data_IF_912745229697
#
_entry.id   IF_912745229697
#
_cell.length_a   1.000
_cell.length_b   1.000
_cell.length_c   1.000
_cell.angle_alpha   90.00
_cell.angle_beta   90.00
_cell.angle_gamma   90.00
#
_symmetry.space_group_name_H-M   'P 1'
#
loop_
_entity.id
_entity.type
_entity.pdbx_description
1 polymer ?
#
# COMPACT_ATOMS: atom_id res chain seq x y z
N UNK A 1 18.46 -9.31 14.06
CA UNK A 1 17.30 -8.50 14.38
C UNK A 1 16.41 -8.39 13.45
N UNK A 2 15.29 -8.96 13.95
CA UNK A 2 14.43 -8.88 12.89
C UNK A 2 13.27 -7.25 12.81
N UNK A 3 13.54 -6.61 11.73
CA UNK A 3 12.72 -5.43 11.23
C UNK A 3 11.31 -5.73 11.39
N UNK A 4 10.76 -5.33 12.72
CA UNK A 4 9.44 -5.20 13.44
C UNK A 4 8.49 -4.25 12.24
N UNK A 5 8.66 -4.47 10.92
CA UNK A 5 8.00 -3.89 9.95
C UNK A 5 6.05 -3.80 10.24
N UNK A 6 5.83 -3.26 9.47
CA UNK A 6 4.11 -3.38 9.45
C UNK A 6 4.06 -3.92 8.35
N UNK A 7 3.25 -5.20 8.28
CA UNK A 7 2.87 -5.98 6.98
C UNK A 7 1.39 -5.00 6.28
N UNK A 8 1.54 -5.36 5.55
CA UNK A 8 0.50 -4.12 4.73
C UNK A 8 0.06 -5.05 3.33
N UNK A 9 -1.50 -5.57 3.10
CA UNK A 9 -1.73 -6.36 1.70
C UNK A 9 -3.10 -5.64 1.10
N UNK A 10 -2.69 -5.39 0.11
CA UNK A 10 -3.17 -5.05 -0.39
C UNK A 10 -4.24 -5.57 -1.91
N UNK A 11 -5.32 -5.81 -1.11
CA UNK A 11 -6.07 -7.26 -2.33
C UNK A 11 -6.88 -6.14 -3.25
N UNK A 12 -6.33 -6.53 -4.71
CA UNK A 12 -7.22 -5.27 -5.74
C UNK A 12 -7.11 -6.12 -7.01
N UNK A 13 -8.32 -6.44 -7.97
CA UNK A 13 -8.22 -6.73 -9.05
C UNK A 13 -7.35 -6.56 -10.25
N UNK A 14 -6.63 -5.07 -10.44
CA UNK A 14 -5.70 -4.96 -11.61
C UNK A 14 -5.23 -3.82 -10.83
N UNK A 15 -4.54 -3.43 -10.41
CA UNK A 15 -3.67 -2.18 -10.43
C UNK A 15 -3.24 -1.19 -11.32
N UNK A 16 -3.41 -1.65 -12.46
CA UNK A 16 -2.90 -1.23 -13.78
C UNK A 16 -4.25 -0.64 -14.74
N UNK A 17 -5.17 -1.70 -14.98
CA UNK A 17 -5.83 -1.12 -15.62
C UNK A 17 -7.45 -0.88 -14.96
N UNK A 18 -7.52 -0.99 -13.18
CA UNK A 18 -8.51 -0.62 -12.89
C UNK A 18 -7.90 1.03 -11.98
N UNK A 19 -8.71 2.13 -12.31
CA UNK A 19 -8.30 2.85 -11.31
C UNK A 19 -8.40 3.20 -9.94
N UNK A 20 -9.51 2.68 -9.36
CA UNK A 20 -9.35 2.90 -7.79
C UNK A 20 -8.68 1.73 -7.16
N UNK A 21 -8.15 0.87 -8.00
CA UNK A 21 -6.76 -0.37 -7.78
C UNK A 21 -6.03 0.38 -7.44
N UNK A 22 -5.26 1.39 -8.84
CA UNK A 22 -3.94 1.94 -9.04
C UNK A 22 -4.07 3.31 -7.83
N UNK A 23 -5.28 4.16 -7.64
CA UNK A 23 -5.15 4.86 -6.92
C UNK A 23 -5.37 4.33 -4.99
N UNK A 24 -5.42 3.40 -4.64
CA UNK A 24 -4.81 2.36 -3.68
C UNK A 24 -3.55 2.60 -3.19
N UNK A 25 -3.07 1.52 -4.20
CA UNK A 25 -1.83 1.77 -4.29
C UNK A 25 -1.11 2.71 -4.37
N UNK A 26 -1.55 3.74 -5.10
CA UNK A 26 -0.47 5.26 -4.98
C UNK A 26 -0.71 5.25 -3.75
N UNK A 27 -2.20 5.64 -2.76
CA UNK A 27 -1.98 5.70 -1.70
C UNK A 27 -0.97 5.57 -0.77
N UNK A 28 -0.81 4.46 -0.73
CA UNK A 28 0.55 3.34 -0.36
C UNK A 28 1.74 3.91 -0.31
N UNK A 29 1.99 4.07 -2.29
CA UNK A 29 3.23 4.23 -2.63
C UNK A 29 3.77 5.57 -2.07
N UNK A 30 2.66 6.71 -2.38
CA UNK A 30 2.94 7.85 -1.78
C UNK A 30 3.64 8.58 -0.01
N UNK A 31 3.44 7.41 0.60
CA UNK A 31 4.22 7.70 1.29
C UNK A 31 5.44 8.24 2.08
N UNK A 32 5.85 8.73 2.69
CA UNK A 32 7.42 9.63 2.86
C UNK A 32 8.53 8.04 3.41
N UNK A 33 9.26 8.48 2.86
CA UNK A 33 10.71 7.22 2.76
C UNK A 33 10.70 6.70 4.25
N UNK A 34 10.36 7.18 5.28
CA UNK A 34 10.40 7.13 6.56
C UNK A 34 9.71 6.08 6.99
N UNK A 35 7.99 6.24 6.80
CA UNK A 35 7.09 5.63 6.83
C UNK A 35 7.08 4.51 5.75
N UNK A 36 7.51 4.25 4.83
CA UNK A 36 8.14 3.43 4.12
C UNK A 36 8.96 2.26 4.66
N UNK A 37 10.02 2.48 5.27
CA UNK A 37 11.06 2.03 5.68
C UNK A 37 10.33 1.45 6.90
N UNK A 38 9.67 1.70 7.41
CA UNK A 38 9.17 0.72 8.45
C UNK A 38 7.72 -0.67 8.15
N UNK A 39 7.28 -0.14 6.94
CA UNK A 39 6.05 -1.07 5.89
C UNK A 39 6.66 -1.78 5.56
N UNK A 40 6.21 -2.98 5.44
CA UNK A 40 6.40 -3.65 4.22
C UNK A 40 4.53 -4.12 3.50
N UNK A 41 4.38 -3.87 2.44
CA UNK A 41 3.31 -3.60 1.58
C UNK A 41 3.50 -4.65 0.54
N UNK A 42 2.15 -5.59 -0.22
CA UNK A 42 2.33 -6.32 -1.01
C UNK A 42 0.96 -6.32 -1.89
N UNK A 43 0.85 -6.01 -3.03
CA UNK A 43 -0.23 -6.44 -3.87
C UNK A 43 -0.64 -7.39 -4.57
N UNK A 44 -1.91 -7.96 -3.79
CA UNK A 44 -2.64 -9.49 -3.69
C UNK A 44 -3.75 -9.24 -4.93
N UNK A 45 -3.03 -9.54 -6.36
CA UNK A 45 -4.43 -9.38 -7.70
C UNK A 45 -5.11 -11.08 -7.82
N UNK A 46 -6.60 -10.83 -7.35
CA UNK A 46 -6.78 -11.62 -7.30
C UNK A 46 -7.05 -12.40 -9.31
N UNK A 47 -6.53 -11.81 -9.69
CA UNK A 47 -6.55 -12.53 -11.17
C UNK A 47 -5.32 -13.58 -11.05
N UNK A 48 -4.56 -14.06 -10.00
CA UNK A 48 -3.34 -14.81 -10.12
C UNK A 48 -4.18 -15.89 -8.89
N UNK A 49 -3.45 -16.95 -8.46
CA UNK A 49 -3.89 -18.26 -8.13
C UNK A 49 -3.77 -17.45 -6.31
N UNK A 50 -2.31 -16.86 -5.95
CA UNK A 50 -2.19 -16.29 -5.17
C UNK A 50 -2.87 -15.52 -4.36
N UNK A 51 -3.50 -14.68 -5.09
CA UNK A 51 -4.11 -13.20 -4.85
C UNK A 51 -5.74 -13.69 -4.36
N UNK A 52 -6.01 -14.89 -5.33
CA UNK A 52 -7.43 -15.11 -4.72
C UNK A 52 -7.27 -16.13 -3.11
N UNK A 53 -6.00 -16.79 -3.49
CA UNK A 53 -5.81 -17.44 -1.92
C UNK A 53 -5.74 -16.61 -0.55
N UNK A 54 -4.91 -15.26 -1.04
CA UNK A 54 -4.98 -14.43 0.02
C UNK A 54 -6.49 -13.65 0.44
N UNK A 55 -7.29 -13.42 -0.68
CA UNK A 55 -8.52 -13.11 -0.64
C UNK A 55 -9.05 -13.84 0.39
N UNK A 56 -9.37 -15.15 0.13
CA UNK A 56 -9.99 -16.01 0.84
C UNK A 56 -9.09 -15.95 2.20
N UNK A 57 -7.88 -16.24 2.48
CA UNK A 57 -7.37 -15.94 3.90
C UNK A 57 -7.64 -15.31 4.27
N UNK A 58 -7.71 -13.59 4.13
CA UNK A 58 -8.17 -12.36 5.04
C UNK A 58 -9.73 -11.65 4.99
N UNK A 59 -10.34 -13.07 4.36
CA UNK A 59 -11.83 -12.73 4.49
C UNK A 59 -12.49 -11.52 3.49
N UNK A 60 -11.55 -11.23 2.48
CA UNK A 60 -11.72 -10.08 1.59
C UNK A 60 -13.56 -9.88 1.18
N UNK A 61 -14.05 -8.93 0.64
CA UNK A 61 -15.46 -8.72 0.48
C UNK A 61 -15.55 -8.36 -0.56
N UNK A 62 -15.13 -6.93 -0.59
CA UNK A 62 -14.87 -6.15 -1.51
C UNK A 62 -13.39 -5.95 -2.09
N UNK A 63 -13.48 -5.24 -3.35
CA UNK A 63 -12.33 -4.71 -4.24
C UNK A 63 -12.17 -3.25 -4.26
N UNK A 64 -11.08 -2.33 -4.70
CA UNK A 64 -9.90 -2.69 -4.12
C UNK A 64 -10.10 -2.66 -1.98
N UNK A 65 -9.08 -3.44 -1.23
CA UNK A 65 -9.05 -3.57 -0.10
C UNK A 65 -7.33 -3.34 0.84
N UNK A 66 -7.31 -2.84 1.78
CA UNK A 66 -6.19 -2.55 2.75
C UNK A 66 -6.39 -2.93 3.52
N UNK A 67 -5.57 -4.29 3.80
CA UNK A 67 -5.43 -5.16 5.20
C UNK A 67 -4.20 -4.87 5.74
N UNK A 68 -3.99 -4.21 7.64
CA UNK A 68 -2.79 -3.79 7.95
C UNK A 68 -2.58 -5.12 9.42
N UNK A 69 -1.53 -5.81 9.12
CA UNK A 69 -1.28 -7.13 10.26
C UNK A 69 -2.47 -7.78 10.24
N UNK A 70 -2.75 -8.50 8.92
CA UNK A 70 -4.15 -9.04 8.53
C UNK A 70 -5.65 -8.27 8.85
N UNK A 71 -5.48 -7.78 9.20
CA UNK A 71 -7.24 -6.78 9.73
C UNK A 71 -7.54 -6.17 8.42
N UNK A 72 -8.68 -6.25 7.94
CA UNK A 72 -9.59 -5.60 7.36
C UNK A 72 -9.86 -4.26 7.81
N UNK A 73 -9.03 -2.88 7.12
CA UNK A 73 -9.29 -1.44 7.71
C UNK A 73 -9.96 -0.60 6.71
N UNK A 74 -9.37 -0.50 4.84
CA UNK A 74 -10.10 0.18 4.20
C UNK A 74 -10.92 -0.78 3.08
N UNK A 75 -12.06 -1.26 2.99
CA UNK A 75 -12.61 -2.05 2.44
C UNK A 75 -13.50 -1.41 1.68
N UNK A 76 -12.85 -0.82 0.02
CA UNK A 76 -13.37 -0.04 -0.98
C UNK A 76 -13.22 1.55 -1.20
N UNK A 77 -12.93 1.69 -0.24
CA UNK A 77 -12.93 3.60 0.06
C UNK A 77 -10.99 3.43 0.22
N UNK A 78 -10.69 4.43 -0.57
CA UNK A 78 -9.41 5.09 -0.49
C UNK A 78 -9.33 6.07 0.66
N UNK A 79 -7.92 5.81 1.41
CA UNK A 79 -7.71 6.28 2.29
C UNK A 79 -7.37 7.50 2.07
N UNK A 80 -7.08 8.61 3.27
CA UNK A 80 -5.86 9.40 2.88
C UNK A 80 -4.94 9.24 3.84
N UNK A 81 -3.69 10.24 3.94
CA UNK A 81 -2.69 9.96 4.27
C UNK A 81 -2.47 9.54 5.75
N UNK A 82 -3.50 10.76 6.44
CA UNK A 82 -3.22 10.56 7.90
C UNK A 82 -4.32 9.61 8.41
N UNK A 83 -5.27 8.85 8.15
CA UNK A 83 -5.93 8.15 8.21
C UNK A 83 -5.07 6.08 8.20
N UNK A 84 -4.17 6.31 6.96
CA UNK A 84 -3.61 5.17 6.88
C UNK A 84 -2.28 5.21 8.22
N UNK A 85 -1.93 6.16 8.55
CA UNK A 85 -0.86 6.65 9.70
C UNK A 85 -1.70 5.71 10.91
N UNK A 86 -2.84 6.88 10.97
CA UNK A 86 -3.30 6.68 12.39
C UNK A 86 -3.51 4.89 12.48
N UNK A 87 -4.13 4.26 11.35
CA UNK A 87 -4.44 2.95 11.45
C UNK A 87 -2.96 2.05 11.62
N UNK A 88 -1.89 2.34 11.15
CA UNK A 88 -0.46 1.72 10.95
C UNK A 88 -0.10 1.94 12.63
N UNK A 89 -0.32 3.34 13.40
CA UNK A 89 -0.14 3.36 14.26
C UNK A 89 -0.76 2.81 15.73
N UNK A 90 -1.72 2.24 14.97
CA UNK A 90 -2.50 1.63 16.41
C UNK A 90 -2.24 0.16 16.73
N UNK A 91 -2.00 -0.60 15.12
CA UNK A 91 -1.12 -1.93 14.75
C UNK A 91 -0.03 -1.79 15.55
N UNK A 92 1.08 -0.99 15.61
CA UNK A 92 2.46 -0.68 15.78
C UNK A 92 2.72 -1.53 16.87
N UNK A 93 3.85 -2.60 16.20
CA UNK A 93 4.47 -3.89 17.33
C UNK A 93 5.01 -2.60 18.51
N UNK A 94 5.58 -1.57 18.27
CA UNK A 94 6.35 -1.26 19.93
C UNK A 94 5.53 0.41 20.17
N UNK A 95 5.97 0.84 21.13
CA UNK A 95 5.70 2.45 21.30
C UNK A 95 6.74 3.23 20.62
N UNK A 96 7.62 2.41 20.08
CA UNK A 96 8.97 3.80 19.62
C UNK A 96 8.19 3.98 18.18
N UNK A 97 7.94 2.93 17.50
CA UNK A 97 7.08 2.94 16.41
C UNK A 97 5.54 3.63 15.90
N UNK A 98 5.12 3.53 17.27
CA UNK A 98 3.38 4.56 17.06
C UNK A 98 4.11 5.66 17.07
N UNK A 99 5.18 6.57 18.22
CA UNK A 99 5.15 7.55 18.05
C UNK A 99 6.25 8.31 17.09
N UNK A 100 7.10 7.66 16.56
CA UNK A 100 7.16 7.91 14.89
C UNK A 100 6.51 7.96 13.58
N UNK A 101 5.64 7.16 13.66
CA UNK A 101 4.29 7.05 13.03
C UNK A 101 3.58 8.22 13.09
N UNK A 102 3.52 8.52 14.29
CA UNK A 102 2.57 9.66 14.94
C UNK A 102 3.43 11.15 14.73
N UNK A 103 4.61 11.16 14.88
CA UNK A 103 5.32 12.46 14.60
C UNK A 103 5.35 13.09 12.50
N UNK A 104 5.27 11.44 12.20
CA UNK A 104 5.24 11.75 10.89
C UNK A 104 4.21 12.33 10.62
N UNK A 105 2.86 11.78 10.63
CA UNK A 105 1.89 12.70 10.29
C UNK A 105 1.77 14.10 10.78
N UNK A 106 2.59 14.39 11.98
CA UNK A 106 2.60 16.03 12.76
C UNK A 106 3.35 16.65 11.12
N UNK A 107 4.35 16.58 10.67
CA UNK A 107 5.46 17.19 9.74
C UNK A 107 4.89 17.36 8.35
N UNK A 108 3.08 16.56 8.31
CA UNK A 108 2.21 16.82 6.95
C UNK A 108 3.01 16.29 5.86
N UNK A 109 2.32 16.35 4.92
CA UNK A 109 2.54 15.30 3.56
C UNK A 109 3.70 16.15 2.63
N UNK A 110 4.66 15.92 2.57
CA UNK A 110 5.45 16.56 1.58
C UNK A 110 5.52 16.78 0.01
N UNK A 111 4.47 17.36 -0.29
CA UNK A 111 4.23 16.94 -1.83
C UNK A 111 5.54 17.25 -2.75
N UNK A 112 6.46 18.21 -2.14
CA UNK A 112 7.91 18.14 -3.18
C UNK A 112 8.30 16.73 -3.49
N UNK A 113 8.16 16.12 -2.33
CA UNK A 113 8.95 14.05 -2.68
C UNK A 113 7.97 13.18 -3.50
N UNK A 114 6.87 13.66 -3.41
CA UNK A 114 5.68 13.04 -4.14
C UNK A 114 6.35 12.18 -5.45
N UNK A 115 6.49 12.73 -5.90
CA UNK A 115 6.99 12.34 -7.56
C UNK A 115 8.41 11.49 -7.54
N UNK A 116 9.09 11.85 -6.44
CA UNK A 116 10.17 10.49 -6.19
C UNK A 116 9.96 9.63 -5.20
N UNK A 117 8.57 9.55 -4.32
CA UNK A 117 8.17 8.14 -3.61
C UNK A 117 7.59 7.43 -4.82
N UNK A 118 6.81 8.17 -5.58
CA UNK A 118 6.35 7.22 -6.54
C UNK A 118 7.32 6.54 -7.92
N UNK A 119 8.51 7.11 -8.04
CA UNK A 119 8.95 6.46 -8.84
C UNK A 119 10.23 5.21 -8.14
N UNK A 120 10.39 5.50 -6.68
CA UNK A 120 11.03 4.11 -5.74
C UNK A 120 9.93 3.33 -5.99
N UNK A 121 8.69 3.39 -5.80
CA UNK A 121 7.70 2.40 -5.83
C UNK A 121 7.17 2.05 -6.99
N UNK A 122 7.93 1.96 -8.18
CA UNK A 122 7.51 1.56 -9.58
C UNK A 122 6.62 1.97 -9.98
N UNK A 123 5.68 3.54 -9.64
CA UNK A 123 4.84 3.18 -10.10
C UNK A 123 4.35 3.66 -11.54
N UNK A 124 3.91 2.86 -12.68
CA UNK A 124 4.05 2.98 -14.32
C UNK A 124 5.64 2.42 -14.76
N UNK A 125 6.04 1.81 -13.87
CA UNK A 125 7.65 1.31 -14.65
C UNK A 125 7.33 0.00 -15.42
N UNK A 126 6.64 -0.73 -15.12
CA UNK A 126 5.78 -1.92 -16.07
C UNK A 126 5.05 -1.62 -17.12
N UNK A 127 4.82 -0.32 -17.16
CA UNK A 127 3.53 -0.12 -18.59
C UNK A 127 3.87 0.14 -20.16
N UNK A 128 5.36 -0.52 -19.96
CA UNK A 128 5.75 -0.48 -21.19
C UNK A 128 6.65 -1.48 -21.65
N UNK A 129 6.24 -2.85 -21.56
CA UNK A 129 6.49 -3.59 -22.16
C UNK A 129 5.81 -4.57 -22.93
N UNK A 130 4.99 -4.32 -23.83
CA UNK A 130 4.63 -4.74 -25.08
C UNK A 130 4.45 -3.74 -25.94
N UNK A 131 5.23 -3.69 -26.86
CA UNK A 131 4.53 -3.82 -28.68
C UNK A 131 5.88 -3.65 -29.69
N UNK A 132 6.58 -4.50 -29.41
CA UNK A 132 7.47 -5.24 -31.05
C UNK A 132 6.28 -6.14 -31.55
N UNK A 133 5.77 -5.18 -32.31
CA UNK A 133 4.86 -5.74 -33.28
C UNK A 133 5.43 -6.11 -34.64
N UNK A 134 6.59 -6.98 -34.74
CA UNK A 134 7.28 -7.33 -36.18
C UNK A 134 6.21 -7.55 -37.11
N UNK A 135 6.03 -6.45 -38.52
CA UNK A 135 5.65 -6.37 -39.45
C UNK A 135 6.06 -7.75 -40.33
#
# INVERSE_FOLDING_TARGET
MADEKIHIDVLTLDSIQCAACGYMMESIAALPGDVQDMIEYTEWSIKNKDGVGKFLELQGKVLPTICIEKDLVFESIIPQYEELIDEMAKRAPTDAMRDRLVSLREHGFEFDKIQENLKKAGAGQSTRSDSSVEQ
#
